data_IF_672511175208
#
_entry.id   IF_672511175208
#
_cell.length_a   1.000
_cell.length_b   1.000
_cell.length_c   1.000
_cell.angle_alpha   90.00
_cell.angle_beta   90.00
_cell.angle_gamma   90.00
#
_symmetry.space_group_name_H-M   'P 1'
#
loop_
_entity.id
_entity.type
_entity.pdbx_description
1 polymer ?
#
# COMPACT_ATOMS: atom_id res chain seq x y z
N UNK A 1 -10.81 1.68 -24.04
CA UNK A 1 -10.82 0.89 -23.12
C UNK A 1 -10.89 1.51 -21.60
N UNK A 2 -11.43 0.97 -20.80
CA UNK A 2 -10.90 1.33 -19.86
C UNK A 2 -10.01 1.19 -19.15
N UNK A 3 -9.67 1.93 -18.47
CA UNK A 3 -7.89 2.14 -18.04
C UNK A 3 -7.58 1.46 -16.67
N UNK A 4 -7.55 0.41 -16.65
CA UNK A 4 -6.97 -0.49 -15.99
C UNK A 4 -5.49 -0.08 -14.87
N UNK A 5 -5.93 -0.11 -13.75
CA UNK A 5 -4.42 0.17 -12.58
C UNK A 5 -4.42 -1.28 -11.79
N UNK A 6 -3.25 -1.63 -11.68
CA UNK A 6 -2.78 -2.66 -10.77
C UNK A 6 -2.12 -1.59 -9.85
N UNK A 7 -2.40 -2.33 -8.44
CA UNK A 7 -1.65 -1.84 -7.20
C UNK A 7 -1.02 -2.82 -6.61
N UNK A 8 0.36 -2.92 -6.43
CA UNK A 8 0.88 -4.23 -5.41
C UNK A 8 0.77 -3.54 -3.94
N UNK A 9 0.87 -4.62 -3.58
CA UNK A 9 0.54 -4.96 -1.93
C UNK A 9 2.13 -5.23 -1.57
N UNK A 10 2.84 -5.33 -0.69
CA UNK A 10 3.66 -5.78 -0.06
C UNK A 10 4.37 -5.48 0.89
N UNK A 11 4.31 -7.27 1.62
CA UNK A 11 4.32 -7.32 2.89
C UNK A 11 5.50 -7.38 3.44
N UNK A 12 6.24 -6.97 4.48
CA UNK A 12 7.44 -7.10 4.42
C UNK A 12 8.09 -6.73 5.71
N UNK A 13 9.45 -7.70 5.93
CA UNK A 13 10.00 -7.44 7.78
C UNK A 13 10.15 -6.36 8.17
N UNK A 14 10.17 -5.22 9.31
CA UNK A 14 10.47 -4.31 9.48
C UNK A 14 11.95 -4.53 9.60
N UNK A 15 12.76 -5.46 9.81
CA UNK A 15 14.00 -5.03 9.98
C UNK A 15 14.45 -6.62 9.31
N UNK A 16 15.46 -6.43 8.43
CA UNK A 16 15.70 -7.29 7.20
C UNK A 16 16.91 -8.64 7.75
N UNK A 17 17.49 -7.88 8.95
CA UNK A 17 18.60 -8.79 9.15
C UNK A 17 18.30 -9.89 9.96
N UNK A 18 16.95 -9.46 10.55
CA UNK A 18 15.75 -10.53 11.42
C UNK A 18 14.53 -11.17 11.02
N UNK A 19 13.98 -11.33 9.88
CA UNK A 19 13.22 -11.33 9.57
C UNK A 19 11.92 -12.58 9.83
N UNK A 20 11.18 -12.59 10.53
CA UNK A 20 9.77 -12.84 10.80
C UNK A 20 8.85 -12.98 9.79
N UNK A 21 9.19 -14.18 9.15
CA UNK A 21 8.41 -14.70 7.78
C UNK A 21 7.03 -15.13 8.36
N UNK A 22 6.57 -15.91 9.66
CA UNK A 22 5.49 -15.94 10.24
C UNK A 22 4.61 -14.94 10.37
N UNK A 23 5.60 -13.85 11.45
CA UNK A 23 4.53 -12.49 11.09
C UNK A 23 4.41 -11.86 10.03
N UNK A 24 5.02 -11.78 9.36
CA UNK A 24 4.37 -11.15 7.94
C UNK A 24 3.10 -11.77 7.35
N UNK A 25 3.55 -13.01 6.92
CA UNK A 25 2.25 -14.02 6.13
C UNK A 25 1.05 -13.77 7.50
N UNK A 26 1.27 -13.66 8.49
CA UNK A 26 0.00 -13.80 9.73
C UNK A 26 -0.44 -12.46 9.45
N UNK A 27 -0.01 -11.56 9.15
CA UNK A 27 0.04 -9.82 9.07
C UNK A 27 -0.97 -10.12 7.53
N UNK A 28 -0.38 -10.47 6.47
CA UNK A 28 -0.56 -10.09 5.19
C UNK A 28 -2.45 -11.38 5.12
N UNK A 29 -2.05 -12.66 5.46
CA UNK A 29 -3.72 -13.48 5.67
C UNK A 29 -4.71 -12.17 6.00
N UNK A 30 -4.47 -11.87 7.34
CA UNK A 30 -5.78 -10.84 7.72
C UNK A 30 -5.96 -9.65 6.89
N UNK A 31 -4.75 -9.10 6.98
CA UNK A 31 -5.32 -7.55 5.85
C UNK A 31 -5.85 -8.11 4.18
N UNK A 32 -5.36 -8.65 3.92
CA UNK A 32 -6.55 -9.78 3.02
C UNK A 32 -7.54 -9.91 2.96
N UNK A 33 -8.15 -10.55 4.07
CA UNK A 33 -9.16 -11.09 4.48
C UNK A 33 -10.19 -9.84 4.80
N UNK A 34 -9.53 -8.61 5.44
CA UNK A 34 -10.28 -7.33 5.48
C UNK A 34 -10.18 -6.52 4.11
N UNK A 35 -9.49 -6.58 2.90
CA UNK A 35 -9.39 -6.22 1.60
C UNK A 35 -10.80 -7.17 1.10
N UNK A 36 -10.72 -8.19 1.52
CA UNK A 36 -12.05 -9.17 0.98
C UNK A 36 -12.78 -8.78 1.33
N UNK A 37 -13.40 -8.29 2.37
CA UNK A 37 -14.77 -8.48 3.06
C UNK A 37 -14.92 -6.87 2.65
N UNK A 38 -14.13 -5.90 2.07
CA UNK A 38 -14.73 -4.74 1.19
C UNK A 38 -14.74 -4.63 0.12
N UNK A 39 -14.53 -6.03 -0.60
CA UNK A 39 -15.14 -5.99 -1.91
C UNK A 39 -13.53 -5.55 -2.71
N UNK A 40 -12.23 -5.94 -2.12
CA UNK A 40 -11.55 -5.31 -2.76
C UNK A 40 -10.51 -6.93 -2.83
N UNK A 41 -10.52 -7.60 -4.00
CA UNK A 41 -9.84 -8.70 -4.16
C UNK A 41 -8.63 -8.68 -4.75
N UNK A 42 -7.67 -8.94 -4.19
CA UNK A 42 -6.18 -8.71 -4.11
C UNK A 42 -5.60 -10.34 -4.90
N UNK A 43 -4.89 -10.31 -5.52
CA UNK A 43 -4.57 -11.68 -6.62
C UNK A 43 -3.02 -11.89 -6.03
N UNK A 44 -2.33 -12.92 -5.57
CA UNK A 44 -1.35 -13.18 -5.22
C UNK A 44 -0.12 -12.97 -6.04
N UNK A 45 1.09 -12.40 -5.99
CA UNK A 45 1.68 -12.62 -7.18
C UNK A 45 3.08 -13.43 -6.90
N UNK A 46 3.66 -14.08 -7.55
CA UNK A 46 4.55 -15.14 -7.16
C UNK A 46 6.01 -14.21 -7.32
N UNK A 47 7.12 -13.96 -6.45
CA UNK A 47 8.00 -13.08 -6.55
C UNK A 47 9.23 -13.82 -6.31
N UNK A 48 9.50 -15.90 -6.20
CA UNK A 48 10.78 -16.05 -5.90
C UNK A 48 11.30 -15.96 -4.59
N UNK A 49 11.05 -14.86 -4.28
CA UNK A 49 12.32 -14.12 -2.97
C UNK A 49 11.34 -15.00 -1.43
N UNK A 50 11.84 -15.02 -0.74
CA UNK A 50 12.01 -15.50 0.69
C UNK A 50 12.05 -14.51 1.65
N UNK A 51 10.16 -14.33 2.31
CA UNK A 51 9.98 -13.49 3.10
C UNK A 51 9.68 -12.43 2.62
N UNK A 52 8.57 -12.31 1.71
CA UNK A 52 8.01 -11.01 0.69
C UNK A 52 6.97 -11.68 -0.06
N UNK A 53 5.86 -11.24 0.92
CA UNK A 53 4.20 -11.58 0.60
C UNK A 53 3.78 -10.53 -0.46
N UNK A 54 3.73 -10.80 -1.62
CA UNK A 54 3.62 -9.83 -2.48
C UNK A 54 2.36 -10.20 -3.38
N UNK A 55 1.13 -8.91 -3.62
CA UNK A 55 -0.45 -9.07 -3.97
C UNK A 55 -0.38 -8.06 -4.99
N UNK A 56 -1.13 -8.02 -5.94
CA UNK A 56 -1.91 -7.07 -7.24
C UNK A 56 -3.16 -7.10 -6.56
N UNK A 57 -3.65 -5.55 -6.62
CA UNK A 57 -5.10 -5.35 -6.87
C UNK A 57 -5.68 -4.51 -7.99
N UNK A 58 -6.39 -5.43 -9.48
CA UNK A 58 -6.76 -4.69 -10.33
C UNK A 58 -8.00 -3.60 -10.17
N UNK A 59 -7.77 -2.54 -10.59
CA UNK A 59 -9.15 -2.25 -10.74
C UNK A 59 -9.26 -1.06 -11.70
N UNK A 60 -10.55 -1.47 -12.48
CA UNK A 60 -10.61 -0.55 -13.52
C UNK A 60 -11.02 1.07 -13.13
N UNK A 61 -10.73 1.92 -13.15
CA UNK A 61 -11.19 3.18 -13.38
C UNK A 61 -12.24 3.63 -13.91
N UNK A 62 -12.98 4.49 -13.70
CA UNK A 62 -13.82 5.40 -14.81
C UNK A 62 -12.89 6.24 -15.65
N UNK A 63 -13.05 6.20 -17.20
CA UNK A 63 -12.13 6.98 -17.89
C UNK A 63 -12.76 7.74 -17.96
N UNK A 64 -11.74 9.01 -17.18
CA UNK A 64 -11.63 10.73 -16.92
C UNK A 64 -10.45 11.12 -16.96
N UNK A 65 -9.36 10.42 -16.33
CA UNK A 65 -7.91 11.37 -16.20
C UNK A 65 -7.20 11.29 -17.89
N UNK A 66 -7.37 12.48 -18.10
CA UNK A 66 -6.98 12.80 -19.55
C UNK A 66 -5.73 13.59 -19.01
N UNK A 67 -4.70 13.75 -17.36
CA UNK A 67 -3.85 14.62 -17.76
C UNK A 67 -2.98 13.44 -16.44
N UNK A 68 -1.65 13.58 -16.46
CA UNK A 68 -1.14 12.40 -15.62
C UNK A 68 -1.01 13.09 -13.97
N UNK A 69 -1.39 14.43 -13.72
CA UNK A 69 -2.14 14.49 -12.37
C UNK A 69 -3.26 14.00 -12.34
N UNK A 70 -4.55 14.05 -13.04
CA UNK A 70 -5.45 13.41 -12.80
C UNK A 70 -5.31 11.97 -12.62
N UNK A 71 -4.02 11.08 -13.09
CA UNK A 71 -3.99 10.03 -12.73
C UNK A 71 -3.44 9.65 -12.38
N UNK A 72 -2.95 9.94 -11.24
CA UNK A 72 -1.95 9.99 -10.11
C UNK A 72 -3.62 10.10 -9.01
N UNK A 73 -4.26 11.35 -9.08
CA UNK A 73 -5.14 11.66 -8.16
C UNK A 73 -6.46 10.39 -8.30
N UNK A 74 -6.13 9.98 -9.45
CA UNK A 74 -7.74 8.89 -9.51
C UNK A 74 -6.71 7.64 -8.87
N UNK A 75 -5.56 7.06 -9.10
CA UNK A 75 -5.21 6.31 -8.21
C UNK A 75 -4.74 6.25 -7.19
N UNK A 76 -4.59 7.62 -6.32
CA UNK A 76 -4.51 7.26 -4.99
C UNK A 76 -5.92 7.58 -4.47
N UNK A 77 -6.89 8.03 -5.36
CA UNK A 77 -8.52 8.06 -4.55
C UNK A 77 -9.18 7.15 -4.48
N UNK A 78 -9.03 6.57 -5.92
CA UNK A 78 -9.78 5.00 -6.62
C UNK A 78 -9.19 3.45 -5.58
N UNK A 79 -8.06 3.92 -5.54
CA UNK A 79 -7.42 2.51 -5.05
C UNK A 79 -6.35 2.70 -3.97
N UNK A 80 -5.12 3.21 -3.83
CA UNK A 80 -4.15 3.44 -2.72
C UNK A 80 -4.95 3.90 -1.60
N UNK A 81 -5.71 4.80 -1.14
CA UNK A 81 -6.67 5.44 -0.10
C UNK A 81 -7.10 4.50 0.23
N UNK A 82 -8.24 3.83 0.03
CA UNK A 82 -9.16 2.67 0.54
C UNK A 82 -8.17 1.52 1.31
N UNK A 83 -7.07 1.21 0.48
CA UNK A 83 -6.21 0.50 0.71
C UNK A 83 -5.48 0.61 2.46
N UNK A 84 -4.52 1.95 2.22
CA UNK A 84 -4.23 2.94 3.15
C UNK A 84 -4.78 2.82 4.30
N UNK A 85 -6.52 2.99 4.47
CA UNK A 85 -7.29 3.41 5.65
C UNK A 85 -7.97 2.23 6.20
N UNK A 86 -8.06 0.94 5.31
CA UNK A 86 -8.13 -0.60 5.59
C UNK A 86 -6.90 -0.87 6.62
N UNK A 87 -6.00 -0.66 6.31
CA UNK A 87 -4.31 -1.02 6.97
C UNK A 87 -4.20 0.04 8.16
N UNK A 88 -4.76 0.72 8.29
CA UNK A 88 -4.48 2.00 9.27
C UNK A 88 -5.14 1.70 11.09
N UNK A 89 -6.69 1.48 9.58
CA UNK A 89 -7.80 1.44 11.23
C UNK A 89 -7.05 0.35 12.07
N UNK A 90 -6.66 -0.65 11.28
CA UNK A 90 -6.80 -2.33 11.82
C UNK A 90 -5.62 -1.73 12.74
N UNK A 91 -4.55 -1.00 12.62
CA UNK A 91 -3.45 -0.50 13.16
C UNK A 91 -3.69 -0.40 14.67
N UNK A 92 -4.65 0.86 14.49
CA UNK A 92 -5.08 1.59 15.73
C UNK A 92 -5.94 0.31 16.56
N UNK A 93 -6.45 -0.57 15.85
CA UNK A 93 -7.96 -1.03 16.69
C UNK A 93 -7.15 -2.30 17.37
N UNK A 94 -5.84 -2.19 17.15
CA UNK A 94 -4.94 -3.30 17.84
C UNK A 94 -4.02 -2.35 18.97
N UNK A 95 -4.69 -1.46 19.61
CA UNK A 95 -3.48 -1.13 21.16
C UNK A 95 -3.72 -2.01 22.30
N UNK A 96 -3.29 -3.23 22.10
CA UNK A 96 -2.39 -2.87 23.40
C UNK A 96 -1.06 -2.52 23.04
N UNK A 97 -0.53 -1.70 23.52
CA UNK A 97 1.06 -1.46 24.14
C UNK A 97 2.28 -2.18 23.35
N UNK A 98 2.35 -2.21 22.15
CA UNK A 98 3.34 -3.34 21.87
C UNK A 98 4.45 -2.26 20.93
N UNK A 99 5.38 -1.90 21.13
CA UNK A 99 6.18 -0.93 20.84
C UNK A 99 6.69 -0.86 19.24
N UNK A 100 6.51 -2.30 18.91
CA UNK A 100 6.50 -2.37 17.36
C UNK A 100 5.45 -1.49 16.25
N UNK A 101 4.87 -0.50 15.86
CA UNK A 101 3.99 0.00 15.10
C UNK A 101 4.19 -0.18 13.89
N UNK A 102 3.21 -1.20 12.99
CA UNK A 102 3.79 -1.78 11.13
C UNK A 102 3.16 -0.03 10.74
N UNK A 103 4.29 -0.16 9.81
CA UNK A 103 4.38 1.65 8.88
C UNK A 103 3.75 0.54 7.43
N UNK A 104 2.82 1.60 6.90
CA UNK A 104 2.11 1.81 5.75
C UNK A 104 3.24 2.92 4.90
N UNK A 105 3.86 2.40 3.54
CA UNK A 105 4.29 2.99 2.89
C UNK A 105 3.79 3.38 1.60
N UNK A 106 3.61 4.61 0.88
CA UNK A 106 3.25 4.38 -0.58
C UNK A 106 4.23 4.91 -1.56
N UNK A 107 4.58 3.92 -2.01
CA UNK A 107 5.46 4.21 -3.53
C UNK A 107 5.27 4.24 -4.72
N UNK A 108 5.92 5.42 -5.48
CA UNK A 108 5.13 5.53 -6.92
C UNK A 108 6.52 5.87 -7.62
N UNK A 109 6.72 5.07 -8.72
CA UNK A 109 7.49 5.59 -9.67
C UNK A 109 9.20 5.99 -8.71
N UNK A 110 9.35 5.52 -7.49
CA UNK A 110 10.26 5.90 -6.58
C UNK A 110 9.88 6.77 -5.66
N UNK A 111 9.51 7.66 -5.59
CA UNK A 111 8.59 8.56 -4.43
C UNK A 111 8.22 7.81 -3.64
N UNK A 112 7.98 8.38 -2.19
CA UNK A 112 7.59 7.31 -0.79
C UNK A 112 7.22 8.75 -0.32
N UNK A 113 5.84 7.87 0.41
CA UNK A 113 5.06 8.52 1.61
C UNK A 113 5.06 7.72 2.42
N UNK A 114 5.10 7.87 3.98
CA UNK A 114 5.08 7.48 4.87
C UNK A 114 3.47 7.52 5.84
N UNK A 115 2.63 6.61 5.48
CA UNK A 115 1.41 6.29 6.47
C UNK A 115 1.09 5.98 7.67
N UNK A 116 1.35 6.39 8.74
CA UNK A 116 1.36 6.74 9.80
C UNK A 116 -0.22 6.38 9.96
N UNK A 117 -1.19 7.55 9.98
CA UNK A 117 -2.65 7.99 10.52
C UNK A 117 -3.06 7.20 9.07
N UNK A 118 -4.35 6.44 9.29
CA UNK A 118 -5.26 5.91 8.96
C UNK A 118 -6.36 6.76 7.84
N UNK A 119 -6.46 8.13 8.73
CA UNK A 119 -7.50 9.25 8.25
C UNK A 119 -6.56 10.48 7.12
N UNK A 120 -5.32 9.77 6.33
CA UNK A 120 -4.70 10.22 5.58
C UNK A 120 -5.46 10.83 4.68
N UNK A 121 -5.86 11.91 4.03
CA UNK A 121 -6.84 12.23 3.00
C UNK A 121 -6.25 12.28 1.94
N UNK A 122 -6.37 11.77 0.85
CA UNK A 122 -5.99 11.78 -0.50
C UNK A 122 -4.95 12.41 -1.28
N UNK A 123 -5.24 13.77 -1.25
CA UNK A 123 -5.04 15.36 -1.15
C UNK A 123 -3.44 15.03 -0.17
N UNK A 124 -3.56 14.92 0.77
CA UNK A 124 -2.52 15.25 1.72
C UNK A 124 -1.42 13.66 1.36
N UNK A 125 -1.86 12.72 0.63
CA UNK A 125 -1.07 11.67 0.71
C UNK A 125 -0.45 12.00 -0.58
N UNK A 126 -1.23 12.99 -1.94
CA UNK A 126 -0.39 12.75 -2.39
C UNK A 126 0.67 14.34 -2.75
N UNK A 127 0.53 15.24 -1.47
CA UNK A 127 1.00 16.06 -1.54
C UNK A 127 2.67 15.78 -0.89
N UNK A 128 2.55 14.84 -0.13
CA UNK A 128 3.33 13.52 0.24
C UNK A 128 4.57 13.26 -0.37
N UNK A 129 3.61 12.93 -1.32
CA UNK A 129 4.47 12.11 -2.67
C UNK A 129 5.21 13.20 -3.81
N UNK A 130 4.44 14.39 -3.78
CA UNK A 130 5.08 15.29 -4.65
C UNK A 130 5.82 16.16 -3.96
N UNK A 131 6.34 16.00 -2.52
CA UNK A 131 6.63 16.34 -1.98
C UNK A 131 8.58 15.78 -1.40
N UNK A 132 8.21 14.26 -1.75
CA UNK A 132 9.30 13.83 -1.91
C UNK A 132 9.91 13.36 -3.55
N UNK A 133 8.97 13.75 -4.19
CA UNK A 133 9.65 13.85 -5.64
C UNK A 133 8.73 15.00 -6.69
N UNK A 134 9.54 16.25 -5.88
CA UNK A 134 8.27 17.34 -7.49
C UNK A 134 8.46 17.16 -8.81
N UNK A 135 9.43 15.75 -9.66
CA UNK A 135 8.75 15.28 -10.99
C UNK A 135 8.33 14.43 -11.24
N UNK A 136 7.38 13.41 -10.14
CA UNK A 136 6.52 12.56 -10.26
C UNK A 136 5.32 12.46 -10.62
N UNK A 137 4.61 13.77 -11.24
CA UNK A 137 3.47 13.99 -12.12
C UNK A 137 4.09 13.75 -13.66
N UNK A 138 5.24 14.01 -13.72
CA UNK A 138 5.83 13.39 -15.24
C UNK A 138 5.78 12.57 -15.95
N UNK A 139 6.27 11.62 -14.71
CA UNK A 139 7.15 9.65 -14.95
C UNK A 139 5.78 8.98 -14.61
N UNK A 140 4.36 9.37 -13.92
CA UNK A 140 3.24 8.90 -13.49
C UNK A 140 2.25 8.54 -14.94
N UNK A 141 2.01 7.23 -15.47
CA UNK A 141 1.40 7.08 -16.33
C UNK A 141 0.22 6.27 -15.99
N UNK A 142 -0.84 5.97 -16.77
CA UNK A 142 -2.03 4.64 -16.96
C UNK A 142 -1.22 3.38 -16.14
N UNK A 143 -0.07 3.45 -16.89
CA UNK A 143 0.67 1.79 -17.06
C UNK A 143 1.66 1.28 -15.77
N UNK A 144 1.99 3.06 -14.90
CA UNK A 144 2.22 2.95 -13.50
C UNK A 144 1.70 1.73 -12.39
N UNK A 145 2.21 1.19 -11.97
CA UNK A 145 2.11 0.49 -10.68
C UNK A 145 2.69 0.90 -9.46
N UNK A 146 1.41 1.69 -8.46
CA UNK A 146 1.67 1.94 -7.34
C UNK A 146 1.84 0.75 -6.62
N UNK A 147 3.15 1.01 -5.33
CA UNK A 147 3.34 -0.04 -4.50
C UNK A 147 2.69 0.72 -3.19
N UNK A 148 2.03 -0.31 -2.48
CA UNK A 148 1.58 -0.14 -1.08
C UNK A 148 2.26 -1.40 -0.41
N UNK A 149 3.70 -0.96 0.50
CA UNK A 149 4.61 -1.75 1.08
C UNK A 149 3.59 -1.51 2.70
N UNK A 150 3.37 -2.49 3.32
CA UNK A 150 3.45 -3.01 4.59
C UNK A 150 4.44 -3.51 5.16
N UNK A 151 5.09 -2.49 6.00
CA UNK A 151 6.09 -3.07 7.25
C UNK A 151 6.03 -3.52 8.16
N UNK A 152 6.03 -4.92 8.64
CA UNK A 152 5.28 -5.48 9.77
C UNK A 152 6.32 -5.23 10.50
N UNK A 153 5.94 -5.02 11.54
CA UNK A 153 6.85 -5.08 13.67
C UNK A 153 6.55 -6.69 13.75
N UNK A 154 7.98 -7.07 13.43
CA UNK A 154 8.83 -8.40 14.07
C UNK A 154 8.14 -8.73 15.06
N UNK A 155 7.25 -9.75 15.84
CA UNK A 155 6.87 -10.30 16.84
C UNK A 155 8.08 -10.53 18.24
N UNK A 156 7.86 -9.70 18.88
CA UNK A 156 9.28 -9.37 20.09
C UNK A 156 8.84 -10.74 20.80
N UNK A 157 8.93 -11.94 20.96
CA UNK A 157 8.57 -12.76 21.43
C UNK A 157 9.00 -12.54 23.05
N UNK A 158 8.16 -11.76 24.28
CA UNK A 158 8.60 -11.76 25.29
C UNK A 158 9.32 -13.27 25.83
#
# INVERSE_FOLDING_TARGET
MPDQFTVRIEFVDNDPTRPDPAGVSACADQILTDLRRRGIEPYPVYTGAMGGDVYEIVRQLAESAAANKEVLLALINGVVAPIVSVLAQRLKAKDRPSEAQHTVIVIVEGAQAEVIDPDISAEELLRRLLVSDPQLAERVSPATKPVVQVRVAGYKKR
#
